data_IF_314123068724
#
_entry.id   IF_314123068724
#
_cell.length_a   1.000
_cell.length_b   1.000
_cell.length_c   1.000
_cell.angle_alpha   90.00
_cell.angle_beta   90.00
_cell.angle_gamma   90.00
#
_symmetry.space_group_name_H-M   'P 1'
#
loop_
_entity.id
_entity.type
_entity.pdbx_description
1 polymer ?
#
# COMPACT_ATOMS: atom_id res chain seq x y z
N UNK A 1 5.82 23.63 -16.65
CA UNK A 1 5.90 22.41 -15.63
C UNK A 1 5.42 21.09 -16.34
N UNK A 2 6.24 20.08 -16.57
CA UNK A 2 6.37 19.33 -17.12
C UNK A 2 5.21 18.26 -16.34
N UNK A 3 3.93 17.76 -16.76
CA UNK A 3 2.96 16.76 -16.41
C UNK A 3 3.25 15.65 -15.96
N UNK A 4 4.03 15.18 -15.14
CA UNK A 4 4.39 13.53 -14.94
C UNK A 4 3.74 12.62 -14.83
N UNK A 5 3.39 11.58 -15.50
CA UNK A 5 2.44 10.55 -16.18
C UNK A 5 2.76 9.57 -14.73
N UNK A 6 1.83 9.58 -13.94
CA UNK A 6 2.67 8.32 -12.97
C UNK A 6 2.42 7.26 -13.59
N UNK A 7 3.22 5.99 -13.97
CA UNK A 7 2.84 4.42 -14.52
C UNK A 7 3.50 3.39 -13.11
N UNK A 8 1.77 3.47 -12.91
CA UNK A 8 1.42 1.98 -12.24
C UNK A 8 2.20 0.87 -12.24
N UNK A 9 2.44 0.53 -13.33
CA UNK A 9 2.92 -1.17 -13.28
C UNK A 9 4.73 -0.67 -13.05
N UNK A 10 4.98 0.38 -13.44
CA UNK A 10 6.63 0.90 -12.92
C UNK A 10 6.72 0.77 -11.73
N UNK A 11 5.95 1.63 -10.69
CA UNK A 11 6.10 1.77 -9.26
C UNK A 11 5.89 0.43 -8.45
N UNK A 12 5.20 -0.70 -9.11
CA UNK A 12 5.09 -1.93 -8.07
C UNK A 12 5.78 -2.62 -8.53
N UNK A 13 6.33 -2.35 -9.91
CA UNK A 13 7.44 -3.27 -10.47
C UNK A 13 9.19 -2.74 -10.06
N UNK A 14 8.98 -1.95 -9.05
CA UNK A 14 10.46 -0.94 -8.68
C UNK A 14 10.70 -0.84 -7.59
N UNK A 15 9.33 -1.60 -6.49
CA UNK A 15 9.33 -2.01 -5.06
C UNK A 15 10.71 -2.31 -4.43
N UNK A 16 11.69 -1.69 -4.06
CA UNK A 16 12.45 -2.15 -3.37
C UNK A 16 14.03 -1.35 -3.49
N UNK A 17 13.59 -0.42 -4.34
CA UNK A 17 14.56 0.41 -4.55
C UNK A 17 14.61 2.01 -4.13
N UNK A 18 15.35 2.59 -4.46
CA UNK A 18 15.72 3.98 -3.10
C UNK A 18 15.00 4.78 -4.26
N UNK A 19 14.02 5.90 -3.53
CA UNK A 19 13.45 7.47 -3.68
C UNK A 19 14.32 7.59 -4.30
N UNK A 20 15.68 8.05 -4.14
CA UNK A 20 17.04 8.72 -5.55
C UNK A 20 17.13 7.48 -6.48
N UNK A 21 16.95 6.51 -6.58
CA UNK A 21 16.85 5.23 -7.90
C UNK A 21 15.52 5.77 -8.57
N UNK A 22 14.38 5.62 -7.48
CA UNK A 22 13.29 6.17 -8.82
C UNK A 22 12.81 8.16 -9.17
N UNK A 23 13.68 8.69 -8.41
CA UNK A 23 13.95 9.99 -9.20
C UNK A 23 14.66 10.05 -10.26
N UNK A 24 15.58 9.49 -9.90
CA UNK A 24 16.68 9.56 -11.36
C UNK A 24 16.09 8.68 -12.56
N UNK A 25 15.21 8.08 -12.63
CA UNK A 25 14.90 7.69 -13.32
C UNK A 25 13.21 7.95 -13.89
N UNK A 26 12.94 9.37 -13.48
CA UNK A 26 12.10 10.25 -13.42
C UNK A 26 10.65 9.61 -12.91
N UNK A 27 10.36 8.20 -12.13
CA UNK A 27 8.80 7.73 -11.71
C UNK A 27 8.51 8.15 -10.90
N UNK A 28 9.04 9.25 -10.03
CA UNK A 28 8.40 9.84 -8.95
C UNK A 28 9.36 11.27 -8.85
N UNK A 29 8.17 12.27 -8.26
CA UNK A 29 8.60 13.57 -8.46
C UNK A 29 10.01 13.92 -6.93
N UNK A 30 10.80 14.86 -7.77
CA UNK A 30 11.87 15.24 -6.46
C UNK A 30 11.52 15.74 -5.49
N UNK A 31 9.84 16.67 -5.18
CA UNK A 31 9.96 17.37 -3.99
C UNK A 31 8.47 17.13 -3.08
N UNK A 32 7.84 15.74 -3.28
CA UNK A 32 6.46 15.12 -2.33
C UNK A 32 6.83 14.55 -0.80
N UNK A 33 7.92 14.06 -0.71
CA UNK A 33 8.39 13.52 0.64
C UNK A 33 7.60 13.86 2.05
N UNK A 34 6.98 13.86 2.56
CA UNK A 34 6.11 13.64 4.07
C UNK A 34 6.47 12.93 4.89
N UNK A 35 6.34 13.67 6.17
CA UNK A 35 6.70 12.56 7.17
C UNK A 35 5.02 12.54 8.21
N UNK A 36 4.81 11.50 8.50
CA UNK A 36 3.67 11.66 9.69
C UNK A 36 3.87 12.54 10.66
N UNK A 37 5.21 11.84 11.36
CA UNK A 37 5.40 12.94 12.52
C UNK A 37 7.55 12.73 12.46
N UNK A 38 7.95 13.94 12.46
CA UNK A 38 9.20 13.88 13.12
C UNK A 38 9.97 12.79 13.64
N UNK A 39 10.58 12.11 12.84
CA UNK A 39 11.87 10.52 13.50
C UNK A 39 11.10 9.44 13.31
N UNK A 40 10.14 9.35 12.35
CA UNK A 40 9.58 8.20 11.75
C UNK A 40 10.21 7.52 11.21
N UNK A 41 10.10 6.06 11.54
CA UNK A 41 10.98 4.93 10.41
C UNK A 41 10.46 4.79 8.91
N UNK A 42 9.63 5.85 9.14
CA UNK A 42 8.78 5.92 7.39
C UNK A 42 8.58 7.01 6.70
N UNK A 43 9.09 7.17 5.87
CA UNK A 43 8.17 8.68 5.05
C UNK A 43 7.88 8.17 3.57
N UNK A 44 6.44 8.87 3.33
CA UNK A 44 5.53 9.10 2.59
C UNK A 44 5.77 9.88 1.02
N UNK A 45 5.53 9.29 -0.20
CA UNK A 45 5.07 10.81 -0.86
C UNK A 45 3.36 10.53 -1.41
N UNK A 46 2.81 11.42 -1.93
CA UNK A 46 1.83 11.37 -2.50
C UNK A 46 1.42 11.55 -4.04
N UNK A 47 2.54 11.24 -5.21
CA UNK A 47 2.15 11.58 -6.33
C UNK A 47 1.09 11.83 -6.81
N UNK A 48 -0.15 11.49 -6.60
CA UNK A 48 -1.68 11.83 -7.46
C UNK A 48 -2.58 11.35 -5.94
N UNK A 49 -3.80 11.56 -6.31
CA UNK A 49 -4.68 11.97 -5.09
C UNK A 49 -4.50 10.19 -4.58
N UNK A 50 -4.96 9.43 -3.76
CA UNK A 50 -4.94 8.28 -3.50
C UNK A 50 -4.21 7.40 -3.51
N UNK A 51 -3.19 7.69 -4.24
CA UNK A 51 -1.91 7.32 -4.25
C UNK A 51 -0.70 7.38 -3.46
N UNK A 52 -0.49 6.10 -2.40
CA UNK A 52 0.52 7.06 -1.53
C UNK A 52 1.81 5.76 -1.65
N UNK A 53 3.20 6.29 -1.84
CA UNK A 53 4.26 5.89 -2.08
C UNK A 53 4.48 5.64 -0.49
N UNK A 54 5.01 4.43 0.22
CA UNK A 54 5.84 4.21 1.61
C UNK A 54 7.27 3.96 1.55
N UNK A 55 7.94 4.68 2.11
CA UNK A 55 9.21 4.38 2.16
C UNK A 55 10.18 3.90 3.40
N UNK A 56 10.65 2.84 3.52
CA UNK A 56 11.60 3.14 5.03
C UNK A 56 12.54 4.41 4.93
N UNK A 57 12.32 4.58 5.92
CA UNK A 57 13.41 6.42 6.12
C UNK A 57 15.04 6.21 6.21
N UNK A 58 15.45 4.89 6.79
CA UNK A 58 16.70 4.87 6.93
C UNK A 58 17.39 4.06 5.70
N UNK A 59 16.46 3.29 5.18
CA UNK A 59 17.22 2.22 3.59
C UNK A 59 17.08 3.54 2.37
N UNK A 60 15.89 4.68 2.56
CA UNK A 60 14.84 4.95 1.44
C UNK A 60 14.32 4.39 0.83
N UNK A 61 13.88 3.24 1.12
CA UNK A 61 13.86 1.91 -0.09
C UNK A 61 12.35 2.02 -0.17
N UNK A 62 11.52 2.09 -0.91
CA UNK A 62 10.15 1.94 -1.09
C UNK A 62 9.28 0.51 -0.97
N UNK A 63 8.87 0.37 0.27
CA UNK A 63 8.60 -1.04 0.67
C UNK A 63 7.02 -1.27 0.49
N UNK A 64 6.25 -0.29 0.29
CA UNK A 64 4.53 0.11 -0.33
C UNK A 64 4.29 1.27 -1.43
N UNK A 65 3.22 0.56 -1.86
CA UNK A 65 2.50 1.20 -2.96
C UNK A 65 1.36 1.09 -2.38
N UNK A 66 0.55 2.42 -1.92
CA UNK A 66 -1.32 2.11 -1.54
C UNK A 66 -1.88 2.75 -2.61
N UNK A 67 -3.35 2.06 -2.62
CA UNK A 67 -4.48 3.04 -3.38
C UNK A 67 -5.30 2.84 -2.14
N UNK A 68 -5.46 4.38 -2.12
CA UNK A 68 -7.03 4.43 -1.26
C UNK A 68 -8.40 4.42 -2.00
N UNK A 69 -9.16 3.47 -1.95
CA UNK A 69 -10.23 3.56 -2.63
C UNK A 69 -11.39 4.16 -2.06
N UNK A 70 -11.37 4.37 -0.75
CA UNK A 70 -12.40 4.93 0.05
C UNK A 70 -11.96 5.64 0.57
N UNK A 71 -11.45 6.89 0.87
CA UNK A 71 -11.06 7.83 1.92
C UNK A 71 -12.76 7.72 2.70
N UNK A 72 -12.44 7.55 4.42
CA UNK A 72 -13.57 7.85 5.25
C UNK A 72 -13.30 9.22 6.18
N UNK A 73 -12.42 10.29 6.05
CA UNK A 73 -11.98 10.98 6.36
C UNK A 73 -11.98 12.02 5.32
N UNK A 74 -11.70 11.96 4.26
CA UNK A 74 -11.68 13.67 3.53
C UNK A 74 -12.29 12.61 2.23
N UNK A 75 -13.12 13.61 1.55
CA UNK A 75 -13.68 13.08 0.13
C UNK A 75 -13.05 13.20 -1.02
N UNK A 76 -11.68 13.89 -0.98
CA UNK A 76 -11.67 14.39 -2.20
C UNK A 76 -10.11 13.46 -2.61
N UNK A 77 -9.47 12.81 -1.22
CA UNK A 77 -8.01 11.95 -1.67
C UNK A 77 -8.49 10.33 -1.96
N UNK A 78 -9.54 9.94 -2.50
CA UNK A 78 -9.57 8.68 -3.27
C UNK A 78 -8.94 8.57 -4.75
N UNK A 79 -8.36 7.05 -5.16
CA UNK A 79 -7.86 6.42 -6.22
C UNK A 79 -8.55 6.72 -7.34
N UNK A 80 -8.52 7.35 -8.11
CA UNK A 80 -9.67 7.56 -9.45
C UNK A 80 -8.67 6.72 -10.59
N UNK A 81 -7.57 6.93 -10.86
CA UNK A 81 -6.36 6.10 -12.04
C UNK A 81 -7.24 4.71 -12.15
N UNK A 82 -5.86 4.34 -13.36
CA UNK A 82 -6.20 2.59 -13.69
C UNK A 82 -5.49 2.15 -12.78
N UNK A 83 -6.19 0.99 -12.52
CA UNK A 83 -6.00 0.18 -11.19
C UNK A 83 -5.04 -0.82 -12.44
N UNK A 84 -3.97 -1.75 -11.27
CA UNK A 84 -3.23 -2.45 -11.73
C UNK A 84 -4.21 -4.14 -11.69
N UNK A 85 -3.99 -4.58 -13.15
CA UNK A 85 -4.72 -5.93 -13.08
C UNK A 85 -4.85 -6.61 -12.16
N UNK A 86 -5.44 -7.54 -11.53
CA UNK A 86 -6.71 -7.86 -12.22
C UNK A 86 -7.47 -7.02 -11.47
N UNK A 87 -7.41 -6.06 -10.50
CA UNK A 87 -8.17 -5.12 -9.31
C UNK A 87 -8.46 -4.02 -10.27
N UNK A 88 -9.78 -3.68 -9.36
CA UNK A 88 -10.71 -3.02 -9.75
C UNK A 88 -11.03 -1.50 -9.06
N UNK A 89 -11.47 -0.86 -8.97
CA UNK A 89 -11.69 0.53 -8.24
C UNK A 89 -12.30 0.60 -7.14
N UNK A 90 -13.29 -0.24 -7.40
CA UNK A 90 -14.97 -0.83 -6.57
C UNK A 90 -14.65 -2.28 -6.72
N UNK A 91 -14.44 -2.60 -5.03
CA UNK A 91 -14.07 -3.96 -4.77
C UNK A 91 -14.82 -4.20 -3.40
N UNK A 92 -15.59 -5.40 -2.97
CA UNK A 92 -15.77 -6.25 -1.88
C UNK A 92 -14.91 -6.79 -2.03
N UNK A 93 -14.71 -8.04 -0.15
CA UNK A 93 -14.14 -9.16 0.25
C UNK A 93 -14.82 -10.25 -0.54
N UNK A 94 -16.02 -10.34 -1.27
CA UNK A 94 -16.24 -11.77 -1.82
C UNK A 94 -16.11 -11.06 -3.28
N UNK A 95 -15.51 -10.27 -4.06
CA UNK A 95 -14.91 -10.01 -5.08
C UNK A 95 -13.15 -10.32 -4.94
N UNK A 96 -12.77 -9.90 -3.62
CA UNK A 96 -11.63 -10.21 -3.38
C UNK A 96 -10.99 -11.54 -3.56
N UNK A 97 -11.86 -12.19 -2.79
CA UNK A 97 -11.95 -13.71 -2.18
C UNK A 97 -11.70 -14.37 -3.65
N UNK A 98 -12.87 -13.87 -4.36
CA UNK A 98 -13.35 -14.89 -6.28
C UNK A 98 -12.08 -14.81 -6.90
N UNK A 99 -11.58 -13.27 -6.88
CA UNK A 99 -9.79 -12.87 -7.83
C UNK A 99 -8.65 -13.48 -7.04
N UNK A 100 -8.89 -13.63 -5.98
CA UNK A 100 -7.32 -13.80 -4.98
C UNK A 100 -7.33 -15.44 -4.46
N UNK A 101 -8.87 -15.94 -4.34
CA UNK A 101 -8.61 -17.31 -3.54
C UNK A 101 -8.71 -16.79 -1.88
N UNK A 102 -8.70 -18.23 -0.98
CA UNK A 102 -8.51 -17.47 0.73
C UNK A 102 -7.25 -16.82 1.11
N UNK A 103 -6.88 -15.93 1.51
CA UNK A 103 -5.89 -15.57 2.34
C UNK A 103 -4.91 -15.78 2.95
N UNK A 104 -3.51 -15.79 3.03
CA UNK A 104 -2.47 -16.21 4.08
C UNK A 104 -2.94 -16.20 5.19
N UNK A 105 -3.35 -14.39 5.29
CA UNK A 105 -3.84 -14.36 6.76
C UNK A 105 -4.83 -13.30 6.45
N UNK A 106 -6.08 -13.10 7.77
CA UNK A 106 -7.10 -12.56 7.77
C UNK A 106 -7.50 -11.90 9.04
N UNK A 107 -7.90 -10.54 9.22
CA UNK A 107 -8.77 -9.74 10.40
C UNK A 107 -9.84 -9.85 10.15
N UNK A 108 -10.34 -10.02 11.22
CA UNK A 108 -11.95 -9.41 11.24
C UNK A 108 -11.91 -7.78 11.90
N UNK A 109 -12.71 -6.90 11.75
CA UNK A 109 -13.04 -5.67 12.41
C UNK A 109 -12.86 -5.44 13.87
N UNK A 110 -11.75 -4.65 14.25
CA UNK A 110 -11.17 -4.70 15.44
C UNK A 110 -11.37 -2.37 16.04
N UNK A 111 -11.60 -2.32 17.01
CA UNK A 111 -11.24 -1.04 17.58
C UNK A 111 -10.19 -1.11 18.52
N UNK A 112 -9.34 0.56 17.62
CA UNK A 112 -8.75 0.47 17.57
C UNK A 112 -8.59 2.31 18.57
N UNK A 113 -8.05 2.01 19.66
CA UNK A 113 -7.51 3.53 20.27
C UNK A 113 -7.24 4.40 19.36
N UNK A 114 -7.69 5.35 19.22
CA UNK A 114 -7.49 7.15 18.54
C UNK A 114 -7.98 6.51 17.43
N UNK A 115 -7.83 5.72 16.23
CA UNK A 115 -8.20 5.38 15.25
C UNK A 115 -9.56 5.00 14.67
N UNK A 116 -10.29 4.34 15.71
CA UNK A 116 -11.27 4.00 15.73
C UNK A 116 -11.83 3.07 14.73
N UNK A 117 -13.21 2.20 14.57
CA UNK A 117 -13.27 1.00 14.29
C UNK A 117 -13.02 0.54 12.84
N UNK A 118 -11.76 -0.28 12.46
CA UNK A 118 -11.46 -0.83 11.59
C UNK A 118 -12.77 -1.87 11.20
N UNK A 119 -12.53 -2.18 9.56
CA UNK A 119 -13.15 -3.40 9.05
C UNK A 119 -12.53 -5.06 8.89
N UNK A 120 -11.13 -4.60 8.94
CA UNK A 120 -10.30 -5.83 9.05
C UNK A 120 -9.55 -5.87 7.58
N UNK A 121 -8.81 -7.05 7.30
CA UNK A 121 -8.20 -7.18 6.29
C UNK A 121 -7.86 -8.52 5.57
N UNK A 122 -7.65 -8.78 4.79
CA UNK A 122 -7.07 -9.83 3.45
C UNK A 122 -5.64 -9.63 3.65
N UNK A 123 -4.67 -10.85 3.53
CA UNK A 123 -3.25 -10.87 3.19
C UNK A 123 -2.73 -11.65 2.27
N UNK A 124 -2.12 -11.59 1.22
CA UNK A 124 -1.76 -13.05 0.37
C UNK A 124 -0.39 -12.08 -0.31
N UNK A 125 0.43 -13.50 -0.02
CA UNK A 125 1.68 -13.72 0.35
C UNK A 125 2.31 -14.29 -1.12
N UNK A 126 3.06 -13.56 -2.69
CA UNK A 126 3.45 -13.85 -3.48
C UNK A 126 2.38 -14.41 -4.31
N UNK A 127 0.83 -14.17 -4.39
CA UNK A 127 0.14 -14.76 -4.78
C UNK A 127 -0.23 -14.37 -5.99
N UNK A 128 0.25 -13.14 -6.81
CA UNK A 128 0.19 -13.13 -8.02
C UNK A 128 1.84 -12.65 -8.48
N UNK A 129 2.61 -13.53 -8.29
CA UNK A 129 4.23 -13.49 -8.60
C UNK A 129 4.60 -13.70 -9.46
N UNK A 130 3.57 -14.10 -10.65
CA UNK A 130 3.73 -14.30 -12.39
C UNK A 130 3.62 -12.66 -12.83
N UNK A 131 2.71 -12.04 -12.14
CA UNK A 131 2.74 -10.51 -12.92
C UNK A 131 3.49 -9.58 -11.63
N UNK A 132 3.22 -9.78 -10.59
CA UNK A 132 4.07 -8.69 -9.52
C UNK A 132 4.86 -9.84 -9.12
N UNK A 133 6.44 -9.72 -9.40
CA UNK A 133 7.45 -10.55 -8.53
C UNK A 133 7.74 -9.84 -7.32
N UNK A 134 7.91 -10.60 -6.25
CA UNK A 134 8.07 -10.23 -4.84
C UNK A 134 7.52 -9.48 -4.27
N UNK A 135 6.10 -9.63 -4.57
CA UNK A 135 5.37 -8.69 -3.61
C UNK A 135 4.13 -9.18 -3.21
N UNK A 136 3.95 -8.82 -1.76
CA UNK A 136 3.20 -9.33 -0.93
C UNK A 136 1.60 -8.34 -1.19
N UNK A 137 0.69 -8.57 -1.22
CA UNK A 137 -0.75 -7.94 -1.86
C UNK A 137 -2.00 -8.15 -0.77
N UNK A 138 -1.90 -6.69 -0.27
CA UNK A 138 -2.94 -6.55 1.20
C UNK A 138 -4.16 -5.43 0.69
N UNK A 139 -5.23 -6.52 1.40
CA UNK A 139 -6.62 -5.20 1.34
C UNK A 139 -6.99 -5.29 3.07
N UNK A 140 -7.52 -3.94 2.78
CA UNK A 140 -7.97 -3.21 3.96
C UNK A 140 -9.46 -3.53 3.35
N UNK A 141 -10.22 -3.16 4.49
CA UNK A 141 -11.87 -3.45 4.69
C UNK A 141 -12.35 -2.20 5.19
N UNK A 142 -13.53 -1.70 4.97
CA UNK A 142 -14.55 -0.76 5.74
C UNK A 142 -15.22 -2.15 6.65
N UNK A 143 -16.08 -1.77 7.65
CA UNK A 143 -17.05 -2.26 8.04
C UNK A 143 -18.44 -3.14 7.53
N UNK A 144 -18.22 -2.64 6.65
CA UNK A 144 -19.12 -3.17 5.28
C UNK A 144 -18.56 -4.24 4.39
N UNK A 145 -17.79 -4.45 4.62
CA UNK A 145 -16.45 -5.45 3.86
C UNK A 145 -16.21 -4.72 2.42
N UNK A 146 -16.60 -3.58 2.30
CA UNK A 146 -15.97 -2.42 0.96
C UNK A 146 -14.31 -2.25 0.98
N UNK A 147 -13.87 -2.55 0.27
CA UNK A 147 -12.14 -2.31 0.06
C UNK A 147 -12.27 -0.90 0.02
N UNK A 148 -11.18 -0.68 1.32
CA UNK A 148 -10.92 0.75 1.54
C UNK A 148 -9.37 1.14 0.84
N UNK A 149 -8.49 0.33 1.11
CA UNK A 149 -6.97 0.60 0.77
C UNK A 149 -6.64 -0.88 -0.05
N UNK A 150 -5.71 -1.32 -1.03
CA UNK A 150 -5.06 -1.78 -1.90
C UNK A 150 -3.61 -1.67 -1.34
N UNK A 151 -3.14 -2.55 -1.28
CA UNK A 151 -1.49 -2.22 -1.04
C UNK A 151 -0.54 -3.41 -1.90
N UNK A 152 0.51 -3.12 -2.37
CA UNK A 152 1.48 -3.72 -2.77
C UNK A 152 2.85 -3.40 -1.73
N UNK A 153 3.18 -4.22 -1.53
CA UNK A 153 4.39 -4.57 -0.02
C UNK A 153 5.32 -5.60 -0.83
N UNK A 154 6.62 -4.96 -0.82
CA UNK A 154 8.14 -5.52 -1.22
C UNK A 154 8.00 -6.65 0.44
N UNK A 155 8.35 -8.13 -0.46
CA UNK A 155 8.74 -9.34 0.16
C UNK A 155 10.07 -8.63 0.71
N UNK A 156 10.31 -8.60 1.80
CA UNK A 156 11.42 -8.40 2.74
C UNK A 156 11.94 -10.13 3.25
N UNK A 157 13.18 -10.68 2.43
CA UNK A 157 13.12 -11.51 2.84
C UNK A 157 14.24 -11.65 3.97
N UNK A 158 13.90 -11.68 5.61
CA UNK A 158 14.70 -11.88 6.75
C UNK A 158 15.28 -13.31 6.29
N UNK A 159 16.78 -12.66 6.68
CA UNK A 159 17.77 -14.04 7.27
C UNK A 159 18.07 -14.10 8.40
N UNK A 160 17.19 -14.31 9.57
CA UNK A 160 17.16 -14.44 10.98
C UNK A 160 16.91 -12.84 11.62
N UNK A 161 16.05 -12.54 12.18
CA UNK A 161 15.38 -12.40 13.89
C UNK A 161 14.23 -11.96 14.57
N UNK A 162 13.58 -12.96 14.96
CA UNK A 162 12.83 -12.20 15.62
C UNK A 162 12.48 -11.08 15.87
N UNK A 163 10.89 -10.46 15.57
CA UNK A 163 10.14 -10.12 15.76
C UNK A 163 9.10 -8.83 14.37
N UNK A 164 7.93 -9.57 14.47
CA UNK A 164 6.97 -8.63 14.28
C UNK A 164 6.98 -7.51 13.36
N UNK A 165 5.95 -7.43 12.30
CA UNK A 165 5.69 -6.61 11.36
C UNK A 165 4.05 -6.78 10.68
N UNK A 166 3.14 -7.03 11.40
CA UNK A 166 1.62 -6.84 11.17
C UNK A 166 0.95 -6.43 12.37
N UNK A 167 1.62 -5.97 13.60
CA UNK A 167 1.08 -5.19 14.53
C UNK A 167 1.42 -3.42 14.92
N UNK A 168 2.14 -3.48 13.91
CA UNK A 168 2.19 -1.94 14.14
C UNK A 168 1.49 -0.42 13.82
N UNK A 169 0.23 -1.28 13.00
CA UNK A 169 -0.69 -0.18 12.12
C UNK A 169 -2.10 -0.29 13.32
N UNK A 170 -1.61 -0.54 14.24
CA UNK A 170 -2.66 -0.53 15.55
C UNK A 170 -2.19 -0.13 16.83
N UNK A 171 -0.84 0.53 17.09
CA UNK A 171 -1.24 1.40 18.25
C UNK A 171 -0.48 2.38 18.38
N UNK A 172 -1.04 3.77 18.18
CA UNK A 172 -0.91 4.60 18.37
C UNK A 172 -2.24 5.59 18.29
#
# INVERSE_FOLDING_TARGET
MKIMVINIKELIDNLGQTAEQLIEKEIIPTNKFEYLFEGDDEFFCKPEPGLRLTFHNVSRRLHSVEFVLINVYDNNDSYNGDMPPPFLNSMDKTTVRTLMGEPDSSGGPKKVPVIGLMGGFDAYILKLREQYPNTNINFSYLTDFRVDVLAFEQVVYTQDTSKCMFEKRLCC
#
